data_IF_217755473054
#
_entry.id   IF_217755473054
#
_cell.length_a   1.000
_cell.length_b   1.000
_cell.length_c   1.000
_cell.angle_alpha   90.00
_cell.angle_beta   90.00
_cell.angle_gamma   90.00
#
_symmetry.space_group_name_H-M   'P 1'
#
loop_
_entity.id
_entity.type
_entity.pdbx_description
1 polymer ?
#
# COMPACT_ATOMS: atom_id res chain seq x y z
N UNK A 1 -15.08 -6.70 -24.64
CA UNK A 1 -14.41 -7.04 -23.46
C UNK A 1 -15.00 -6.46 -22.19
N UNK A 2 -15.17 -6.97 -21.15
CA UNK A 2 -16.09 -6.54 -20.34
C UNK A 2 -14.08 -7.19 -19.15
N UNK A 3 -14.04 -5.81 -18.48
CA UNK A 3 -13.18 -5.75 -17.69
C UNK A 3 -13.76 -6.86 -16.15
N UNK A 4 -12.76 -7.56 -15.84
CA UNK A 4 -13.57 -8.57 -14.99
C UNK A 4 -13.47 -7.83 -13.54
N UNK A 5 -12.75 -6.60 -13.39
CA UNK A 5 -12.58 -5.99 -12.23
C UNK A 5 -13.43 -4.84 -12.06
N UNK A 6 -13.52 -4.89 -11.05
CA UNK A 6 -14.57 -3.71 -10.47
C UNK A 6 -13.71 -2.10 -10.55
N UNK A 7 -14.12 -0.95 -11.08
CA UNK A 7 -13.37 0.26 -11.48
C UNK A 7 -13.05 1.14 -10.36
N UNK A 8 -13.75 0.79 -8.67
CA UNK A 8 -13.77 1.46 -7.30
C UNK A 8 -12.75 0.24 -6.82
N UNK A 9 -12.27 1.08 -5.44
CA UNK A 9 -11.43 -0.02 -4.71
C UNK A 9 -11.97 0.04 -3.75
N UNK A 10 -12.37 -1.23 -2.87
CA UNK A 10 -13.00 -1.45 -1.59
C UNK A 10 -11.06 -0.90 -0.60
N UNK A 11 -11.97 0.18 0.48
CA UNK A 11 -11.58 0.73 1.43
C UNK A 11 -11.80 -0.09 2.89
N UNK A 12 -10.92 -0.11 3.67
CA UNK A 12 -10.92 -0.07 5.62
C UNK A 12 -10.34 0.82 6.27
N UNK A 13 -11.56 2.01 6.46
CA UNK A 13 -10.96 2.72 7.60
C UNK A 13 -11.21 2.62 9.19
N UNK A 14 -9.92 2.90 9.35
CA UNK A 14 -9.75 3.30 11.13
C UNK A 14 -9.95 4.45 11.88
N UNK A 15 -10.40 4.57 12.55
CA UNK A 15 -10.64 5.96 13.40
C UNK A 15 -10.28 5.87 15.12
N UNK A 16 -9.11 6.23 14.87
CA UNK A 16 -8.47 6.18 16.85
C UNK A 16 -9.00 7.50 17.24
N UNK A 17 -9.50 7.56 18.47
CA UNK A 17 -9.09 9.04 19.54
C UNK A 17 -8.41 8.52 20.65
N UNK A 18 -7.88 9.66 21.26
CA UNK A 18 -6.99 9.53 21.95
C UNK A 18 -7.13 11.11 22.74
N UNK A 19 -6.69 10.99 23.77
CA UNK A 19 -6.56 12.62 24.85
C UNK A 19 -5.06 13.15 24.10
N UNK A 20 -4.87 14.63 24.05
CA UNK A 20 -3.68 15.27 24.08
C UNK A 20 -3.21 15.54 25.40
N UNK A 21 -2.18 16.41 25.44
CA UNK A 21 -1.50 17.11 26.45
C UNK A 21 -2.01 17.91 27.41
N UNK A 22 -2.95 18.50 26.48
CA UNK A 22 -3.41 20.03 26.88
C UNK A 22 -4.99 19.99 27.21
N UNK A 23 -5.36 18.80 27.56
CA UNK A 23 -7.34 18.55 27.29
C UNK A 23 -7.70 18.10 26.28
N UNK A 24 -7.10 18.43 24.86
CA UNK A 24 -7.99 18.38 23.75
C UNK A 24 -7.86 16.81 23.57
N UNK A 25 -8.58 16.56 22.26
CA UNK A 25 -8.50 14.86 21.35
C UNK A 25 -8.04 15.11 20.16
N UNK A 26 -7.08 13.92 19.79
CA UNK A 26 -6.90 14.00 18.33
C UNK A 26 -7.18 12.49 17.83
N UNK A 27 -7.54 12.87 16.83
CA UNK A 27 -8.37 11.72 16.09
C UNK A 27 -7.24 11.37 14.86
N UNK A 28 -6.96 9.96 14.75
CA UNK A 28 -6.47 9.58 14.00
C UNK A 28 -7.19 9.10 12.78
N UNK A 29 -7.03 8.98 11.48
CA UNK A 29 -7.82 8.06 10.37
C UNK A 29 -6.65 7.60 9.76
N UNK A 30 -6.83 6.05 9.65
CA UNK A 30 -6.00 5.53 9.13
C UNK A 30 -7.04 4.45 7.91
N UNK A 31 -6.04 5.32 6.73
CA UNK A 31 -7.12 4.66 5.64
C UNK A 31 -5.90 3.26 4.89
N UNK A 32 -6.85 2.46 4.90
CA UNK A 32 -6.34 1.05 4.10
C UNK A 32 -6.77 0.64 2.65
N UNK A 33 -6.61 0.55 1.47
CA UNK A 33 -6.94 -0.43 0.14
C UNK A 33 -5.98 -1.53 0.65
N UNK A 34 -7.84 -2.60 0.67
CA UNK A 34 -7.55 -3.99 0.55
C UNK A 34 -7.45 -4.60 -0.98
N UNK A 35 -7.16 -3.95 -1.97
CA UNK A 35 -7.08 -4.20 -2.87
C UNK A 35 -5.34 -4.44 -3.59
N UNK A 36 -4.97 -6.14 -3.36
CA UNK A 36 -3.87 -7.15 -3.94
C UNK A 36 -3.47 -6.11 -4.99
N UNK A 37 -3.50 -5.54 -5.98
CA UNK A 37 -2.89 -4.82 -6.82
C UNK A 37 -1.97 -3.53 -6.33
N UNK A 38 -2.37 -3.34 -4.99
CA UNK A 38 -1.74 -2.83 -4.05
C UNK A 38 -0.85 -2.42 -3.83
N UNK A 39 -0.41 -3.92 -3.26
CA UNK A 39 0.71 -4.88 -2.49
C UNK A 39 2.02 -3.86 -2.39
N UNK A 40 2.34 -3.93 -1.40
CA UNK A 40 3.91 -3.25 -1.99
C UNK A 40 4.34 -4.45 -2.47
N UNK A 41 4.84 -3.86 -3.69
CA UNK A 41 6.13 -4.71 -4.64
C UNK A 41 7.40 -4.80 -3.87
N UNK A 42 7.76 -5.69 -3.52
CA UNK A 42 8.68 -6.20 -2.30
C UNK A 42 9.94 -5.69 -3.69
N UNK A 43 10.81 -5.04 -3.56
CA UNK A 43 11.66 -5.33 -4.83
C UNK A 43 12.64 -6.72 -4.00
N UNK A 44 12.89 -7.57 -5.49
CA UNK A 44 13.61 -8.74 -5.09
C UNK A 44 15.03 -8.68 -4.31
N UNK A 45 15.46 -9.38 -3.80
CA UNK A 45 16.75 -8.46 -2.75
C UNK A 45 17.56 -8.29 -3.83
N UNK A 46 18.68 -6.64 -4.10
CA UNK A 46 19.37 -6.55 -4.80
C UNK A 46 20.96 -7.35 -4.81
N UNK A 47 20.75 -8.31 -3.80
CA UNK A 47 22.14 -9.06 -4.20
C UNK A 47 22.12 -10.44 -4.46
N UNK A 48 20.49 -10.81 -4.90
CA UNK A 48 20.20 -11.74 -5.68
C UNK A 48 21.61 -12.65 -7.06
N UNK A 49 21.98 -13.32 -7.01
CA UNK A 49 23.14 -13.19 -8.07
C UNK A 49 22.33 -13.66 -9.32
N UNK A 50 21.26 -12.80 -10.09
CA UNK A 50 20.67 -12.90 -11.71
C UNK A 50 21.59 -12.84 -12.83
N UNK A 51 21.53 -13.56 -13.64
CA UNK A 51 21.98 -13.45 -14.50
C UNK A 51 21.98 -11.90 -15.05
N UNK A 52 22.96 -11.05 -15.12
CA UNK A 52 22.44 -9.68 -16.17
C UNK A 52 22.59 -10.09 -17.31
N UNK A 53 21.66 -9.85 -18.43
CA UNK A 53 22.02 -10.15 -19.63
C UNK A 53 22.46 -8.49 -19.98
N UNK A 54 23.49 -8.41 -20.16
CA UNK A 54 23.96 -7.27 -21.46
C UNK A 54 23.28 -6.93 -22.31
N UNK A 55 23.17 -5.82 -23.18
CA UNK A 55 22.91 -5.77 -24.29
C UNK A 55 23.94 -4.57 -24.99
N UNK A 56 23.52 -5.23 -26.41
CA UNK A 56 24.91 -4.49 -27.14
C UNK A 56 24.30 -3.22 -27.51
N UNK A 57 25.45 -2.63 -28.23
CA UNK A 57 25.25 -1.43 -28.59
C UNK A 57 24.87 -1.29 -30.21
#
# INVERSE_FOLDING_TARGET
MRDDEPPFLMSIVTFQVRPDANGGTILRIVHGLTDTRLAPKIPPAANSNASLMMLAA
#
